data_IF_860826827447
#
_entry.id   IF_860826827447
#
_cell.length_a   1.000
_cell.length_b   1.000
_cell.length_c   1.000
_cell.angle_alpha   90.00
_cell.angle_beta   90.00
_cell.angle_gamma   90.00
#
_symmetry.space_group_name_H-M   'P 1'
#
loop_
_entity.id
_entity.type
_entity.pdbx_description
1 polymer ?
#
# COMPACT_ATOMS: atom_id res chain seq x y z
N UNK A 1 1.26 -10.34 11.66
CA UNK A 1 0.80 -9.63 10.43
C UNK A 1 -0.74 -9.45 10.80
N UNK A 2 -1.17 -8.50 10.11
CA UNK A 2 -2.14 -7.37 10.77
C UNK A 2 -3.25 -6.73 9.19
N UNK A 3 -4.53 -7.22 9.21
CA UNK A 3 -5.03 -6.51 7.99
C UNK A 3 -5.62 -5.51 8.58
N UNK A 4 -5.14 -4.05 7.58
CA UNK A 4 -6.06 -3.08 8.11
C UNK A 4 -6.35 -2.08 6.58
N UNK A 5 -6.83 -3.09 5.73
CA UNK A 5 -7.67 -2.82 4.72
C UNK A 5 -8.01 -3.66 4.07
N UNK A 6 -9.11 -3.50 2.94
CA UNK A 6 -9.77 -3.93 2.07
C UNK A 6 -9.69 -2.83 0.51
N UNK A 7 -9.74 -3.61 -0.45
CA UNK A 7 -9.80 -3.11 -1.63
C UNK A 7 -10.19 -3.74 -3.14
N UNK A 8 -10.98 -3.01 -4.15
CA UNK A 8 -11.28 -3.19 -5.24
C UNK A 8 -10.29 -3.16 -5.75
N UNK A 9 -9.78 -3.67 -7.09
CA UNK A 9 -9.19 -3.49 -8.08
C UNK A 9 -10.17 -3.16 -9.28
N UNK A 10 -10.10 -1.90 -9.96
CA UNK A 10 -10.26 -1.34 -11.01
C UNK A 10 -10.35 -1.56 -12.23
N UNK A 11 -11.04 -1.64 -13.31
CA UNK A 11 -10.42 -1.88 -14.89
C UNK A 11 -9.43 -0.69 -15.08
N UNK A 12 -9.20 0.25 -14.83
CA UNK A 12 -8.04 1.36 -15.10
C UNK A 12 -6.78 1.01 -14.52
N UNK A 13 -6.57 -0.47 -13.90
CA UNK A 13 -5.60 -0.53 -12.99
C UNK A 13 -5.46 0.21 -11.95
N UNK A 14 -6.76 1.29 -11.07
CA UNK A 14 -6.18 1.70 -9.75
C UNK A 14 -7.07 0.60 -8.84
N UNK A 15 -6.77 0.92 -7.65
CA UNK A 15 -7.48 0.26 -6.53
C UNK A 15 -8.46 1.27 -5.71
N UNK A 16 -9.19 0.72 -5.36
CA UNK A 16 -10.12 1.83 -4.53
C UNK A 16 -10.64 1.40 -2.92
N UNK A 17 -10.70 1.31 -1.75
CA UNK A 17 -10.93 0.83 -0.63
C UNK A 17 -10.79 2.00 0.34
N UNK A 18 -10.59 1.40 1.76
CA UNK A 18 -10.18 1.65 2.84
C UNK A 18 -9.33 1.16 3.56
N UNK A 19 -8.40 1.98 4.52
CA UNK A 19 -7.66 2.06 5.69
C UNK A 19 -8.07 2.27 6.94
N UNK A 20 -7.98 1.33 7.90
CA UNK A 20 -8.49 1.68 9.39
C UNK A 20 -7.33 0.69 10.20
N UNK A 21 -6.75 1.37 11.45
CA UNK A 21 -6.05 1.18 12.45
C UNK A 21 -6.84 2.31 13.19
N UNK A 22 -6.57 2.06 14.90
CA UNK A 22 -6.57 2.13 16.10
C UNK A 22 -6.53 4.15 15.95
N UNK A 23 -5.71 4.35 15.19
CA UNK A 23 -5.48 5.88 14.98
C UNK A 23 -6.07 6.61 13.59
N UNK A 24 -6.41 6.07 12.61
CA UNK A 24 -7.14 6.37 11.35
C UNK A 24 -7.79 5.53 10.64
N UNK A 25 -9.35 6.07 10.14
CA UNK A 25 -10.36 5.33 9.79
C UNK A 25 -10.46 6.56 8.44
N UNK A 26 -9.75 5.80 7.47
CA UNK A 26 -10.11 6.46 5.75
C UNK A 26 -11.25 5.42 5.34
N UNK A 27 -12.53 5.81 5.09
CA UNK A 27 -13.43 5.08 4.20
C UNK A 27 -13.02 5.46 2.48
N UNK A 28 -12.59 6.10 1.88
CA UNK A 28 -12.48 6.30 0.50
C UNK A 28 -10.21 6.33 0.72
N UNK A 29 -10.24 5.54 -0.03
CA UNK A 29 -8.58 5.58 -0.07
C UNK A 29 -8.81 5.19 -1.55
N UNK A 30 -7.69 5.69 -2.71
CA UNK A 30 -7.00 5.65 -3.95
C UNK A 30 -5.63 4.98 -3.95
N UNK A 31 -5.32 3.79 -4.68
CA UNK A 31 -4.32 4.15 -5.40
C UNK A 31 -4.18 3.84 -6.85
N UNK A 32 -3.68 4.85 -7.70
CA UNK A 32 -3.80 4.97 -8.52
C UNK A 32 -2.48 5.06 -9.51
N UNK A 33 -2.29 4.44 -10.55
CA UNK A 33 -1.26 3.88 -11.59
C UNK A 33 -0.78 5.55 -11.49
N UNK A 34 0.83 5.44 -11.81
CA UNK A 34 1.90 6.69 -12.27
C UNK A 34 1.96 6.53 -13.34
N UNK A 35 1.94 7.38 -14.66
CA UNK A 35 1.96 7.60 -15.96
C UNK A 35 3.61 7.44 -16.10
N UNK A 36 3.67 8.72 -16.01
CA UNK A 36 5.11 8.91 -15.88
C UNK A 36 6.20 9.00 -14.68
N UNK A 37 6.96 7.66 -15.12
CA UNK A 37 8.21 6.76 -13.88
C UNK A 37 9.52 7.18 -14.58
N UNK A 38 10.41 8.38 -13.84
CA UNK A 38 11.15 8.86 -14.09
C UNK A 38 12.40 7.99 -14.29
N UNK A 39 12.28 6.83 -13.68
CA UNK A 39 13.28 5.91 -13.06
C UNK A 39 12.42 4.46 -12.47
N UNK A 40 13.15 3.47 -12.78
CA UNK A 40 12.24 2.17 -12.19
C UNK A 40 12.27 1.79 -10.64
N UNK A 41 13.31 3.04 -10.16
CA UNK A 41 12.86 3.09 -8.30
C UNK A 41 11.68 4.01 -7.84
N UNK A 42 11.27 4.53 -8.91
CA UNK A 42 9.95 5.69 -9.22
C UNK A 42 8.53 4.25 -8.60
N UNK A 43 7.60 4.77 -7.48
CA UNK A 43 6.60 4.30 -7.48
C UNK A 43 5.59 3.84 -8.64
N UNK A 44 5.49 2.97 -8.85
CA UNK A 44 3.94 2.57 -9.71
C UNK A 44 2.50 2.65 -9.64
N UNK A 45 2.49 3.19 -8.42
CA UNK A 45 1.75 3.92 -7.84
C UNK A 45 1.25 5.09 -6.59
N UNK A 46 0.42 5.93 -7.05
CA UNK A 46 0.26 6.75 -5.49
C UNK A 46 -1.01 6.80 -4.85
N UNK A 47 -1.01 6.92 -3.89
CA UNK A 47 -1.52 6.54 -2.44
C UNK A 47 -2.51 8.06 -2.13
N UNK A 48 -3.72 8.00 -1.97
CA UNK A 48 -4.03 9.07 -1.68
C UNK A 48 -5.34 8.96 -1.24
N UNK A 49 -5.67 9.92 0.03
CA UNK A 49 -7.66 9.99 0.26
C UNK A 49 -8.03 11.34 0.29
N UNK A 50 -9.00 11.54 -0.60
CA UNK A 50 -9.19 13.03 -1.19
C UNK A 50 -8.22 13.58 -1.70
N UNK A 51 -8.09 14.48 -1.30
CA UNK A 51 -6.55 16.07 -1.79
C UNK A 51 -5.43 15.19 -0.73
N UNK A 52 -5.38 14.55 0.47
CA UNK A 52 -4.19 14.13 0.86
C UNK A 52 -3.34 12.94 -0.14
N UNK A 53 -1.68 13.31 -0.08
CA UNK A 53 -0.59 12.22 -0.73
C UNK A 53 -0.96 10.84 1.01
N UNK A 54 -1.08 9.94 1.18
CA UNK A 54 -0.64 8.97 1.91
C UNK A 54 0.68 8.35 1.81
N UNK A 55 0.94 8.54 0.53
CA UNK A 55 2.27 7.43 0.08
C UNK A 55 2.62 6.76 -1.16
N UNK A 56 2.80 5.66 -1.57
CA UNK A 56 2.77 5.02 -2.48
C UNK A 56 3.41 3.69 -2.48
N UNK A 57 2.95 3.28 -3.54
CA UNK A 57 3.49 1.75 -4.10
C UNK A 57 4.22 1.05 -5.57
N UNK A 58 4.54 -0.11 -5.28
CA UNK A 58 5.55 -0.50 -6.02
C UNK A 58 5.09 -2.16 -6.53
N UNK A 59 4.95 -2.58 -7.70
CA UNK A 59 4.79 -4.04 -8.12
C UNK A 59 5.96 -4.74 -7.76
N UNK A 60 5.82 -5.79 -7.01
CA UNK A 60 6.71 -6.63 -6.81
C UNK A 60 6.43 -8.09 -6.66
N UNK A 61 7.31 -8.91 -7.36
CA UNK A 61 6.79 -10.66 -7.04
C UNK A 61 7.73 -11.21 -5.54
N UNK A 62 7.03 -12.23 -4.74
CA UNK A 62 7.82 -12.56 -3.75
C UNK A 62 8.25 -13.77 -4.18
N UNK A 63 8.91 -14.44 -3.52
CA UNK A 63 9.99 -15.63 -3.47
C UNK A 63 9.09 -16.53 -3.92
N UNK A 64 7.76 -16.99 -3.45
CA UNK A 64 6.96 -17.75 -4.27
C UNK A 64 6.13 -17.45 -5.57
N UNK A 65 6.70 -17.02 -6.37
CA UNK A 65 6.42 -15.81 -7.21
C UNK A 65 4.81 -15.23 -7.25
N UNK A 66 4.28 -15.12 -6.54
CA UNK A 66 3.30 -14.35 -6.12
C UNK A 66 3.67 -12.33 -6.46
N UNK A 67 2.36 -12.34 -7.43
CA UNK A 67 2.41 -10.68 -7.44
C UNK A 67 1.73 -10.13 -5.89
N UNK A 68 2.29 -8.81 -5.85
CA UNK A 68 1.86 -7.88 -4.68
C UNK A 68 2.11 -6.52 -5.15
N UNK A 69 1.45 -5.79 -4.29
CA UNK A 69 1.95 -4.18 -3.98
C UNK A 69 2.76 -4.32 -2.76
N UNK A 70 3.76 -3.84 -3.07
CA UNK A 70 4.68 -3.15 -1.84
C UNK A 70 4.32 -2.16 -1.51
N UNK A 71 3.48 -1.84 -0.37
CA UNK A 71 3.15 -0.21 0.22
C UNK A 71 4.03 0.14 1.36
N UNK A 72 4.17 1.95 0.88
CA UNK A 72 5.02 2.58 1.83
C UNK A 72 4.00 3.82 2.19
N UNK A 73 3.21 3.72 3.46
CA UNK A 73 2.23 4.77 3.67
C UNK A 73 3.54 5.93 4.96
N UNK A 74 3.01 7.16 4.20
CA UNK A 74 4.24 7.91 4.91
C UNK A 74 3.45 9.28 5.27
N UNK A 75 2.57 9.40 5.79
CA UNK A 75 1.71 11.10 6.44
C UNK A 75 2.11 11.24 7.60
N UNK A 76 2.16 12.66 7.60
CA UNK A 76 2.55 13.52 8.33
C UNK A 76 1.90 13.05 10.28
N UNK A 77 1.04 12.28 10.16
CA UNK A 77 0.64 11.81 11.33
C UNK A 77 1.19 10.57 11.81
N UNK A 78 1.93 10.07 10.91
CA UNK A 78 3.11 8.93 11.83
C UNK A 78 4.72 9.06 12.34
N UNK A 79 4.70 8.32 13.32
CA UNK A 79 5.80 9.07 13.84
C UNK A 79 7.24 8.47 12.54
N UNK A 80 7.02 7.64 11.93
CA UNK A 80 7.83 6.83 10.80
C UNK A 80 6.86 6.53 9.81
N UNK A 81 7.64 6.31 8.24
CA UNK A 81 7.15 5.52 7.60
C UNK A 81 6.54 4.31 7.63
N UNK A 82 5.61 3.43 7.59
CA UNK A 82 4.87 2.09 7.54
C UNK A 82 4.82 1.69 6.11
N UNK A 83 5.59 0.65 6.37
CA UNK A 83 5.62 -0.33 4.95
C UNK A 83 4.21 -1.54 5.34
N UNK A 84 3.75 -1.85 4.02
CA UNK A 84 2.43 -2.85 3.97
C UNK A 84 2.83 -3.31 2.68
N UNK A 85 1.83 -4.31 2.59
CA UNK A 85 1.84 -5.04 0.84
C UNK A 85 -0.23 -5.35 1.04
N UNK A 86 -0.41 -4.68 -0.41
CA UNK A 86 -1.79 -5.17 -0.75
C UNK A 86 -1.42 -6.72 -1.55
N UNK A 87 -2.43 -7.57 -1.09
CA UNK A 87 -2.05 -9.02 -1.78
C UNK A 87 -3.25 -9.54 -1.66
N UNK A 88 -3.58 -10.30 -2.63
CA UNK A 88 -4.78 -11.14 -2.40
C UNK A 88 -4.93 -12.43 -1.48
N UNK A 89 -6.83 -12.19 -0.69
CA UNK A 89 -6.29 -13.03 0.79
C UNK A 89 -8.06 -13.35 -0.35
N UNK A 90 -8.46 -14.70 0.20
CA UNK A 90 -9.63 -15.28 -0.47
C UNK A 90 -10.41 -14.50 -1.66
N UNK A 91 -9.66 -13.90 -2.51
CA UNK A 91 -9.75 -12.76 -3.75
C UNK A 91 -10.23 -11.55 -3.22
N UNK A 92 -10.33 -11.10 -2.05
CA UNK A 92 -10.10 -9.92 -1.54
C UNK A 92 -8.77 -8.96 -1.53
N UNK A 93 -8.46 -8.16 -2.05
CA UNK A 93 -7.11 -7.36 -2.44
C UNK A 93 -7.37 -6.79 -0.64
N UNK A 94 -6.30 -7.23 -0.21
CA UNK A 94 -6.25 -7.05 1.10
C UNK A 94 -4.91 -6.43 1.91
N UNK A 95 -5.48 -5.42 2.57
CA UNK A 95 -3.83 -4.46 2.12
C UNK A 95 -3.30 -4.89 4.05
N UNK A 96 -1.87 -5.81 4.35
CA UNK A 96 -1.94 -6.40 5.34
C UNK A 96 -0.73 -5.74 5.97
N UNK A 97 -0.19 -5.95 7.22
CA UNK A 97 1.17 -4.77 7.67
C UNK A 97 1.49 -5.87 8.66
N UNK A 98 3.11 -5.51 9.11
CA UNK A 98 3.48 -6.16 9.85
C UNK A 98 4.67 -5.06 10.48
N UNK A 99 5.23 -5.60 11.78
CA UNK A 99 5.78 -4.56 12.77
C UNK A 99 7.11 -5.31 12.43
N UNK A 100 8.07 -4.80 11.56
CA UNK A 100 9.51 -5.56 11.87
C UNK A 100 10.09 -5.57 13.16
N UNK A 101 9.94 -7.34 13.44
CA UNK A 101 10.63 -7.45 14.86
C UNK A 101 12.60 -7.95 14.74
N UNK A 102 13.20 -7.20 14.13
CA UNK A 102 14.50 -7.53 14.10
C UNK A 102 15.39 -5.95 13.63
N UNK A 103 16.23 -6.08 14.00
CA UNK A 103 17.96 -5.15 13.70
C UNK A 103 17.73 -4.84 12.17
N UNK A 104 17.52 -3.84 11.89
CA UNK A 104 18.53 -3.38 10.56
C UNK A 104 19.81 -3.42 10.28
N UNK A 105 20.60 -4.89 10.29
CA UNK A 105 21.92 -5.23 9.90
C UNK A 105 21.84 -3.84 9.00
N UNK A 106 23.13 -3.05 9.11
CA UNK A 106 23.48 -2.14 8.45
C UNK A 106 24.34 -2.74 7.64
#
# INVERSE_FOLDING_TARGET
MSTIGAFTANADGSFTGEIHTLAINLKKVQIRPVADKPSDKSPDFRITAGAANLGAAWKKTSKDNNEYLSVKLDDPSFGAAINAALVVIETVHTLVWSRSTGPKED
#
